data_IF_149022633551
#
_entry.id   IF_149022633551
#
_cell.length_a   1.000
_cell.length_b   1.000
_cell.length_c   1.000
_cell.angle_alpha   90.00
_cell.angle_beta   90.00
_cell.angle_gamma   90.00
#
_symmetry.space_group_name_H-M   'P 1'
#
loop_
_entity.id
_entity.type
_entity.pdbx_description
1 polymer ?
#
# COMPACT_ATOMS: atom_id res chain seq x y z
N UNK A 1 -23.25 -32.30 17.89
CA UNK A 1 -22.09 -32.09 16.72
C UNK A 1 -22.24 -29.95 17.14
N UNK A 2 -22.84 -29.60 17.70
CA UNK A 2 -22.59 -27.89 17.78
C UNK A 2 -22.25 -27.51 18.76
N UNK A 3 -22.58 -28.20 20.32
CA UNK A 3 -22.00 -28.22 21.61
C UNK A 3 -20.32 -28.12 21.68
N UNK A 4 -19.77 -29.07 20.78
CA UNK A 4 -18.92 -30.35 20.71
C UNK A 4 -17.64 -28.66 19.64
N UNK A 5 -18.25 -28.36 18.70
CA UNK A 5 -18.01 -27.54 17.80
C UNK A 5 -17.81 -26.32 18.25
N UNK A 6 -18.46 -25.59 19.12
CA UNK A 6 -18.44 -24.45 19.75
C UNK A 6 -17.23 -24.45 21.14
N UNK A 7 -17.25 -25.72 22.19
CA UNK A 7 -16.21 -25.73 22.96
C UNK A 7 -14.87 -25.69 21.72
N UNK A 8 -14.66 -26.41 20.90
CA UNK A 8 -13.53 -26.36 20.29
C UNK A 8 -13.31 -25.34 19.69
N UNK A 9 -14.23 -24.69 19.29
CA UNK A 9 -13.74 -22.89 18.93
C UNK A 9 -13.27 -22.00 20.00
N UNK A 10 -14.13 -22.32 21.18
CA UNK A 10 -13.79 -21.46 22.31
C UNK A 10 -12.46 -21.77 23.02
N UNK A 11 -11.91 -23.48 23.33
CA UNK A 11 -10.33 -23.58 23.25
C UNK A 11 -9.54 -22.85 22.33
N UNK A 12 -9.94 -23.13 21.07
CA UNK A 12 -8.92 -22.73 19.84
C UNK A 12 -8.68 -21.20 19.87
N UNK A 13 -9.63 -20.26 20.39
CA UNK A 13 -9.46 -18.96 21.14
C UNK A 13 -8.82 -18.68 22.54
N UNK A 14 -8.92 -18.87 23.34
CA UNK A 14 -8.34 -19.24 24.83
C UNK A 14 -6.68 -20.12 24.31
N UNK A 15 -6.47 -20.86 23.39
CA UNK A 15 -4.84 -20.98 23.15
C UNK A 15 -4.41 -20.18 22.38
N UNK A 16 -4.77 -19.64 21.33
CA UNK A 16 -4.29 -18.61 20.45
C UNK A 16 -4.12 -17.15 21.52
N UNK A 17 -5.16 -16.73 22.77
CA UNK A 17 -5.04 -15.67 23.70
C UNK A 17 -3.68 -16.13 24.31
N UNK A 18 -3.24 -17.20 24.97
CA UNK A 18 -2.13 -17.73 25.71
C UNK A 18 -1.16 -17.74 25.14
N UNK A 19 -0.93 -18.03 23.43
CA UNK A 19 0.22 -18.28 22.77
C UNK A 19 0.85 -17.16 22.02
N UNK A 20 -0.43 -16.38 21.23
CA UNK A 20 -0.06 -15.42 20.06
C UNK A 20 0.01 -14.04 21.13
N UNK A 21 1.64 -13.50 21.38
CA UNK A 21 1.60 -12.24 22.38
C UNK A 21 1.62 -11.24 21.97
N UNK A 22 0.67 -11.57 20.27
CA UNK A 22 -0.07 -10.45 19.52
C UNK A 22 -1.07 -10.28 19.52
N UNK A 23 -2.17 -9.27 19.99
CA UNK A 23 -3.47 -9.35 20.27
C UNK A 23 -4.01 -8.81 18.51
N UNK A 24 -5.69 -9.12 18.91
CA UNK A 24 -6.09 -8.90 17.33
C UNK A 24 -6.21 -7.74 17.32
N UNK A 25 -6.12 -6.54 18.46
CA UNK A 25 -5.68 -5.02 18.05
C UNK A 25 -4.50 -5.05 17.34
N UNK A 26 -3.32 -5.57 17.83
CA UNK A 26 -1.79 -5.66 17.08
C UNK A 26 -1.87 -5.36 15.59
N UNK A 27 -2.71 -6.86 15.76
CA UNK A 27 -2.62 -6.84 14.37
C UNK A 27 -3.50 -6.08 13.19
N UNK A 28 -4.45 -5.52 13.71
CA UNK A 28 -5.05 -4.58 13.05
C UNK A 28 -4.42 -2.96 12.77
N UNK A 29 -3.30 -2.86 13.99
CA UNK A 29 -1.97 -1.57 13.96
C UNK A 29 -1.28 -1.73 12.41
N UNK A 30 -0.90 -3.02 12.51
CA UNK A 30 -0.03 -3.52 11.40
C UNK A 30 -0.31 -3.03 10.18
N UNK A 31 -1.84 -4.17 9.81
CA UNK A 31 -2.15 -3.92 9.00
C UNK A 31 -2.66 -2.38 8.55
N UNK A 32 -3.01 -1.75 9.55
CA UNK A 32 -3.27 -0.15 8.85
C UNK A 32 -2.10 0.65 8.61
N UNK A 33 -1.25 0.34 9.50
CA UNK A 33 0.11 1.09 9.10
C UNK A 33 0.10 0.65 7.36
N UNK A 34 0.27 -0.91 7.24
CA UNK A 34 0.57 -0.84 5.55
C UNK A 34 -0.57 -0.50 4.57
N UNK A 35 -1.71 0.09 5.28
CA UNK A 35 -2.91 0.41 4.48
C UNK A 35 -2.05 2.10 4.36
N UNK A 36 -1.65 2.57 4.70
CA UNK A 36 -0.88 3.91 5.04
C UNK A 36 -0.43 4.48 4.20
N UNK A 37 0.72 3.43 3.75
CA UNK A 37 1.57 3.69 2.74
C UNK A 37 1.17 3.07 1.30
N UNK A 38 -0.09 2.29 1.22
CA UNK A 38 -0.86 2.18 -0.06
C UNK A 38 -1.36 3.27 -0.43
N UNK A 39 -1.74 4.04 0.59
CA UNK A 39 -2.34 5.32 0.65
C UNK A 39 -1.43 6.53 -0.26
N UNK A 40 -0.27 6.79 0.22
CA UNK A 40 0.77 7.65 -0.68
C UNK A 40 1.03 7.06 -1.70
N UNK A 41 0.89 5.97 -2.29
CA UNK A 41 1.41 5.42 -3.66
C UNK A 41 0.42 5.57 -4.51
N UNK A 42 -0.91 5.38 -4.12
CA UNK A 42 -1.97 6.20 -4.83
C UNK A 42 -2.04 7.43 -5.00
N UNK A 43 -1.49 8.06 -4.01
CA UNK A 43 -1.70 9.37 -3.86
C UNK A 43 -0.27 10.08 -4.98
N UNK A 44 0.32 9.56 -4.59
CA UNK A 44 1.75 10.20 -5.54
C UNK A 44 1.44 9.56 -6.95
N UNK A 45 0.94 8.71 -7.26
CA UNK A 45 0.69 8.32 -8.80
C UNK A 45 -0.61 9.19 -9.75
N UNK A 46 -1.81 10.10 -8.87
CA UNK A 46 -2.43 10.84 -9.36
C UNK A 46 -1.67 12.02 -9.10
N UNK A 47 -0.79 12.51 -8.25
CA UNK A 47 -0.04 13.78 -8.70
C UNK A 47 0.57 13.77 -9.80
N UNK A 48 1.63 12.93 -10.51
CA UNK A 48 1.99 12.39 -11.25
C UNK A 48 1.55 12.29 -12.85
N UNK A 49 -0.22 12.19 -12.49
CA UNK A 49 -1.15 12.43 -13.87
C UNK A 49 -1.50 13.74 -13.95
N UNK A 50 -1.88 14.20 -13.11
CA UNK A 50 -2.14 15.26 -12.63
C UNK A 50 -1.01 16.20 -13.57
N UNK A 51 0.33 16.24 -12.94
CA UNK A 51 1.79 16.81 -13.25
C UNK A 51 1.51 16.19 -14.85
N UNK A 52 1.06 15.12 -15.63
CA UNK A 52 0.98 15.00 -16.94
C UNK A 52 0.10 15.82 -17.98
N UNK A 53 -1.26 16.02 -17.30
CA UNK A 53 -2.39 16.94 -18.01
C UNK A 53 -1.79 18.12 -17.81
N UNK A 54 -1.49 18.74 -17.34
CA UNK A 54 -1.00 20.04 -17.20
C UNK A 54 -0.20 20.70 -18.09
N UNK A 55 1.18 19.67 -17.92
CA UNK A 55 2.22 19.46 -18.78
C UNK A 55 1.95 19.41 -19.93
N UNK A 56 1.25 18.45 -20.56
CA UNK A 56 0.41 18.26 -22.12
C UNK A 56 -0.49 19.75 -22.33
N UNK A 57 -1.45 20.04 -21.36
CA UNK A 57 -2.15 21.08 -21.63
C UNK A 57 -1.64 22.70 -22.14
N UNK A 58 -0.81 22.86 -20.91
CA UNK A 58 0.43 24.04 -20.86
C UNK A 58 1.66 24.37 -21.56
N UNK A 59 1.94 22.84 -21.90
CA UNK A 59 3.60 23.22 -22.80
C UNK A 59 3.75 22.41 -23.69
N UNK A 60 2.40 21.99 -24.32
CA UNK A 60 2.44 21.53 -25.42
C UNK A 60 3.91 20.05 -25.75
N UNK A 61 3.92 19.39 -24.61
CA UNK A 61 4.84 18.49 -24.77
C UNK A 61 4.51 17.26 -25.55
N UNK A 62 4.60 16.65 -26.50
CA UNK A 62 4.34 15.42 -26.97
C UNK A 62 4.60 14.59 -25.59
N UNK A 63 3.61 13.88 -26.03
CA UNK A 63 3.29 12.51 -24.93
C UNK A 63 4.48 11.85 -24.57
N UNK A 64 5.64 11.25 -25.78
CA UNK A 64 6.80 10.47 -25.81
C UNK A 64 7.81 11.34 -25.05
N UNK A 65 7.97 12.50 -25.41
CA UNK A 65 8.90 13.39 -24.47
C UNK A 65 8.54 13.30 -23.09
N UNK A 66 7.55 13.43 -22.76
CA UNK A 66 7.16 13.49 -21.07
C UNK A 66 6.84 12.61 -20.69
N UNK A 67 6.87 11.32 -20.84
CA UNK A 67 6.82 9.85 -20.63
C UNK A 67 8.34 10.02 -20.02
N UNK A 68 9.29 10.03 -20.97
CA UNK A 68 10.37 9.81 -20.81
C UNK A 68 11.35 11.13 -20.06
N UNK A 69 10.88 12.16 -19.65
CA UNK A 69 10.98 12.61 -18.34
C UNK A 69 10.35 12.39 -16.84
N UNK A 70 9.19 11.67 -17.11
CA UNK A 70 8.65 10.96 -16.00
C UNK A 70 9.42 9.89 -15.83
N UNK A 71 9.85 9.03 -16.67
CA UNK A 71 10.68 7.69 -16.25
C UNK A 71 11.70 8.17 -15.67
N UNK A 72 12.67 9.28 -16.32
CA UNK A 72 13.94 9.68 -15.79
C UNK A 72 13.32 10.02 -14.66
N UNK A 73 13.01 10.66 -13.89
CA UNK A 73 12.63 11.31 -12.84
C UNK A 73 12.64 10.51 -11.72
N UNK A 74 11.43 9.29 -12.15
CA UNK A 74 11.47 7.77 -11.20
C UNK A 74 12.85 7.03 -10.88
N UNK A 75 13.76 7.33 -11.92
CA UNK A 75 14.45 6.31 -11.85
C UNK A 75 15.81 6.97 -10.70
N UNK A 76 15.51 8.30 -10.79
CA UNK A 76 16.53 9.10 -9.86
C UNK A 76 15.81 9.15 -8.58
N UNK A 77 14.59 8.65 -8.06
CA UNK A 77 13.95 8.70 -7.03
C UNK A 77 15.31 7.08 -5.44
N UNK A 78 14.69 7.73 -4.33
CA UNK A 78 15.89 6.94 -4.06
C UNK A 78 15.35 5.04 -3.76
N UNK A 79 16.14 4.57 -3.88
CA UNK A 79 16.35 2.94 -3.56
C UNK A 79 14.97 2.41 -3.37
N UNK A 80 14.30 2.99 -1.76
CA UNK A 80 13.23 2.33 -1.25
C UNK A 80 11.85 2.48 -1.66
N UNK A 81 12.21 3.39 -2.47
CA UNK A 81 10.63 4.48 -3.13
C UNK A 81 10.54 3.54 -4.47
N UNK A 82 11.48 3.23 -5.16
CA UNK A 82 11.56 2.88 -6.67
C UNK A 82 11.23 1.46 -6.60
N UNK A 83 11.43 0.14 -5.54
CA UNK A 83 10.39 -0.93 -5.49
C UNK A 83 8.97 -0.89 -5.55
N UNK A 84 8.15 0.35 -5.27
CA UNK A 84 7.26 0.39 -5.06
C UNK A 84 6.33 0.91 -6.15
N UNK A 85 7.01 1.31 -7.01
CA UNK A 85 6.78 2.28 -8.54
C UNK A 85 7.02 1.07 -9.83
N UNK A 86 7.79 -0.25 -9.79
CA UNK A 86 8.09 -1.64 -10.32
C UNK A 86 7.63 -2.45 -10.12
#
# INVERSE_FOLDING_TARGET
>A
TTIVAISYTLLALKQREEIDNRSIGDLFYLMVDELSDLSFVVAFKQLIELFKKISADELVLDDETLNNIISEFLSQLPKNYQRVFW
#
